data_IF_638371136943
#
_entry.id   IF_638371136943
#
_cell.length_a   1.000
_cell.length_b   1.000
_cell.length_c   1.000
_cell.angle_alpha   90.00
_cell.angle_beta   90.00
_cell.angle_gamma   90.00
#
_symmetry.space_group_name_H-M   'P 1'
#
loop_
_entity.id
_entity.type
_entity.pdbx_description
1 polymer ?
#
# COMPACT_ATOMS: atom_id res chain seq x y z
N UNK A 1 74.61 5.31 6.37
CA UNK A 1 75.28 4.43 4.86
C UNK A 1 73.57 3.90 4.63
N UNK A 2 72.54 4.28 4.15
CA UNK A 2 71.28 3.91 3.34
C UNK A 2 71.23 3.28 2.36
N UNK A 3 71.18 1.78 2.65
CA UNK A 3 71.32 1.38 1.59
C UNK A 3 69.63 1.35 0.76
N UNK A 4 69.78 1.93 -0.38
CA UNK A 4 68.61 2.46 -1.28
C UNK A 4 67.99 1.08 -2.14
N UNK A 5 67.44 -0.36 -2.07
CA UNK A 5 67.30 -0.96 -2.41
C UNK A 5 65.72 -0.58 -3.17
N UNK A 6 66.79 -0.13 -4.59
CA UNK A 6 65.36 -0.22 -5.75
C UNK A 6 64.54 -1.63 -6.05
N UNK A 7 63.98 -1.69 -5.57
CA UNK A 7 62.95 -2.74 -6.02
C UNK A 7 62.74 -2.37 -7.62
N UNK A 8 63.09 -3.15 -8.46
CA UNK A 8 62.78 -3.11 -10.17
C UNK A 8 61.27 -3.90 -10.15
N UNK A 9 60.12 -3.04 -9.90
CA UNK A 9 58.62 -3.67 -10.62
C UNK A 9 59.26 -4.38 -12.26
N UNK A 10 59.67 -3.29 -12.86
CA UNK A 10 59.98 -4.20 -14.37
C UNK A 10 60.87 -5.57 -14.11
N UNK A 11 61.80 -5.67 -13.65
CA UNK A 11 62.46 -6.83 -14.08
C UNK A 11 61.36 -8.34 -12.64
N UNK A 12 60.87 -7.81 -11.75
CA UNK A 12 59.72 -8.74 -11.34
C UNK A 12 58.11 -9.10 -12.04
N UNK A 13 57.89 -7.82 -12.87
CA UNK A 13 57.27 -8.16 -14.14
C UNK A 13 57.29 -9.28 -15.07
N UNK A 14 58.52 -8.99 -15.53
CA UNK A 14 59.45 -9.72 -16.88
C UNK A 14 59.14 -11.77 -16.36
N UNK A 15 59.91 -11.53 -15.05
CA UNK A 15 59.85 -12.30 -14.62
C UNK A 15 58.45 -13.55 -14.57
N UNK A 16 57.33 -13.02 -13.74
CA UNK A 16 55.94 -13.19 -13.84
C UNK A 16 55.50 -13.82 -15.09
N UNK A 17 55.97 -13.03 -15.74
CA UNK A 17 55.38 -13.23 -17.19
C UNK A 17 55.76 -14.25 -18.06
N UNK A 18 57.51 -14.47 -17.61
CA UNK A 18 58.02 -15.34 -18.25
C UNK A 18 57.85 -16.79 -17.24
N UNK A 19 57.62 -16.74 -16.29
CA UNK A 19 56.73 -17.84 -15.17
C UNK A 19 55.60 -18.65 -15.61
N UNK A 20 54.60 -17.65 -16.02
CA UNK A 20 53.40 -17.95 -16.08
C UNK A 20 53.08 -18.43 -17.50
N UNK A 21 54.43 -17.52 -18.84
CA UNK A 21 54.30 -18.47 -20.11
C UNK A 21 54.61 -19.65 -20.15
N UNK A 22 55.55 -20.40 -19.38
CA UNK A 22 56.14 -21.84 -18.86
C UNK A 22 55.33 -22.42 -18.63
N UNK A 23 54.68 -22.17 -17.56
CA UNK A 23 53.87 -23.13 -16.86
C UNK A 23 52.31 -22.97 -17.91
N UNK A 24 52.26 -21.99 -18.50
CA UNK A 24 50.68 -22.65 -19.84
C UNK A 24 51.76 -23.22 -20.72
N UNK A 25 52.56 -23.46 -21.41
CA UNK A 25 52.79 -24.25 -21.98
C UNK A 25 53.15 -25.62 -21.72
N UNK A 26 53.41 -26.30 -19.89
CA UNK A 26 53.55 -27.02 -19.85
C UNK A 26 52.41 -27.44 -19.24
N UNK A 27 50.86 -27.21 -18.63
CA UNK A 27 50.05 -27.44 -18.66
C UNK A 27 48.81 -27.97 -19.92
N UNK A 28 49.17 -26.58 -21.49
CA UNK A 28 49.22 -27.12 -22.43
C UNK A 28 49.33 -28.26 -23.19
N UNK A 29 50.40 -29.03 -22.49
CA UNK A 29 51.20 -30.39 -23.20
C UNK A 29 50.51 -31.92 -22.36
N UNK A 30 49.48 -31.33 -21.27
CA UNK A 30 49.26 -32.83 -20.47
C UNK A 30 47.61 -32.35 -20.73
N UNK A 31 47.06 -32.95 -21.12
CA UNK A 31 45.34 -33.28 -21.11
C UNK A 31 44.65 -33.48 -19.68
N UNK A 32 45.66 -34.09 -18.84
CA UNK A 32 44.97 -33.98 -17.08
C UNK A 32 45.30 -33.06 -16.65
N UNK A 33 46.35 -32.13 -16.91
CA UNK A 33 46.56 -31.04 -16.49
C UNK A 33 45.44 -30.04 -16.45
N UNK A 34 45.40 -29.90 -18.19
CA UNK A 34 44.61 -29.10 -18.82
C UNK A 34 43.33 -29.10 -17.91
N UNK A 35 42.62 -30.52 -17.80
CA UNK A 35 41.12 -30.64 -17.53
C UNK A 35 40.94 -29.58 -16.20
N UNK A 36 42.14 -30.52 -15.24
CA UNK A 36 42.23 -29.61 -13.79
C UNK A 36 42.79 -28.10 -13.84
N UNK A 37 43.09 -27.68 -14.57
CA UNK A 37 43.29 -26.18 -14.86
C UNK A 37 42.11 -25.53 -15.06
N UNK A 38 41.64 -26.28 -15.94
CA UNK A 38 40.38 -25.36 -16.55
C UNK A 38 38.77 -25.40 -15.32
N UNK A 39 39.15 -26.38 -14.35
CA UNK A 39 38.39 -26.49 -13.61
C UNK A 39 38.16 -25.59 -12.21
N UNK A 40 39.83 -25.06 -12.01
CA UNK A 40 40.13 -24.26 -11.46
C UNK A 40 39.91 -22.87 -11.41
N UNK A 41 40.18 -22.58 -12.96
CA UNK A 41 39.62 -21.50 -13.63
C UNK A 41 37.95 -21.30 -13.18
N UNK A 42 37.25 -21.64 -13.44
CA UNK A 42 35.81 -21.87 -13.40
C UNK A 42 35.37 -21.73 -11.80
N UNK A 43 35.99 -22.53 -11.38
CA UNK A 43 36.09 -22.01 -9.61
C UNK A 43 36.48 -20.77 -9.13
N UNK A 44 37.49 -20.10 -9.57
CA UNK A 44 38.06 -18.83 -9.38
C UNK A 44 36.56 -17.77 -9.80
N UNK A 45 36.54 -18.21 -11.27
CA UNK A 45 35.53 -17.20 -11.81
C UNK A 45 33.85 -17.04 -11.13
N UNK A 46 34.01 -18.61 -10.71
CA UNK A 46 32.13 -18.31 -10.03
C UNK A 46 32.61 -17.40 -8.39
N UNK A 47 33.79 -17.56 -7.84
CA UNK A 47 33.96 -16.94 -6.68
C UNK A 47 33.93 -15.54 -7.16
N UNK A 48 35.04 -14.92 -8.07
CA UNK A 48 34.69 -13.66 -8.46
C UNK A 48 33.33 -13.01 -8.84
N UNK A 49 32.36 -13.96 -9.51
CA UNK A 49 30.65 -13.62 -9.89
C UNK A 49 30.51 -13.36 -8.06
N UNK A 50 30.70 -14.31 -7.58
CA UNK A 50 30.03 -14.29 -6.26
C UNK A 50 30.61 -12.98 -5.24
N UNK A 51 32.02 -12.74 -5.61
CA UNK A 51 32.20 -11.62 -4.48
C UNK A 51 31.55 -9.98 -5.10
N UNK A 52 31.81 -10.42 -6.61
CA UNK A 52 31.32 -9.08 -7.02
C UNK A 52 29.79 -8.72 -6.01
N UNK A 53 28.82 -9.87 -6.98
CA UNK A 53 27.71 -10.20 -6.13
C UNK A 53 27.38 -10.00 -4.96
N UNK A 54 27.86 -10.08 -4.09
CA UNK A 54 27.86 -9.73 -2.17
C UNK A 54 28.32 -8.33 -2.33
N UNK A 55 29.58 -7.89 -2.84
CA UNK A 55 29.77 -6.76 -2.72
C UNK A 55 28.70 -5.74 -3.30
N UNK A 56 28.21 -6.18 -4.50
CA UNK A 56 27.20 -5.16 -4.96
C UNK A 56 25.52 -5.28 -3.82
N UNK A 57 25.33 -6.46 -3.88
CA UNK A 57 24.01 -6.34 -2.61
C UNK A 57 24.41 -5.49 -1.23
N UNK A 58 25.79 -5.64 -0.68
CA UNK A 58 26.71 -5.05 0.35
C UNK A 58 26.38 -3.38 -0.06
N UNK A 59 27.28 -3.16 -0.88
CA UNK A 59 27.34 -1.61 -1.52
C UNK A 59 26.14 -0.96 -1.54
N UNK A 60 25.76 -1.04 -3.13
CA UNK A 60 24.46 -0.62 -3.35
C UNK A 60 23.32 -0.86 -2.37
N UNK A 61 22.80 -1.79 -1.77
CA UNK A 61 22.00 -1.82 -0.93
C UNK A 61 21.91 -1.45 0.56
N UNK A 62 22.86 -1.47 1.01
CA UNK A 62 23.41 -1.26 2.27
C UNK A 62 24.06 0.14 2.55
N UNK A 63 25.01 0.43 2.03
CA UNK A 63 25.84 1.95 1.79
C UNK A 63 25.68 2.61 0.83
N UNK A 64 24.94 2.73 -0.25
CA UNK A 64 24.47 3.83 -1.33
C UNK A 64 23.27 4.46 -0.91
N UNK A 65 22.75 4.13 0.03
CA UNK A 65 21.51 4.66 0.29
C UNK A 65 21.79 5.56 1.03
N UNK A 66 22.57 5.30 2.56
CA UNK A 66 22.83 6.01 3.69
C UNK A 66 24.09 6.50 3.89
N UNK A 67 25.02 6.13 2.66
CA UNK A 67 26.43 6.39 3.29
C UNK A 67 27.69 5.68 3.67
N UNK A 68 28.65 6.07 4.06
CA UNK A 68 29.86 5.01 5.14
C UNK A 68 29.20 5.74 6.99
N UNK A 69 28.96 4.22 7.22
CA UNK A 69 28.52 4.08 8.69
C UNK A 69 27.24 3.71 8.77
N UNK A 70 26.41 3.43 7.96
CA UNK A 70 24.86 2.83 8.02
C UNK A 70 25.10 1.21 8.46
N UNK A 71 23.76 1.00 9.36
CA UNK A 71 23.83 0.04 10.15
C UNK A 71 22.68 -0.73 8.90
N UNK A 72 22.48 -2.27 9.20
CA UNK A 72 21.19 -2.44 7.86
C UNK A 72 19.70 -1.90 8.67
N UNK A 73 20.01 -1.56 9.64
CA UNK A 73 18.52 -0.87 10.64
C UNK A 73 18.40 0.76 10.07
N UNK A 74 19.62 1.34 9.60
CA UNK A 74 19.49 2.31 9.29
C UNK A 74 19.35 2.45 7.66
N UNK A 75 19.80 1.59 6.94
CA UNK A 75 19.61 1.00 5.68
C UNK A 75 18.39 1.16 5.52
N UNK A 76 17.38 0.57 5.82
CA UNK A 76 15.91 0.12 5.75
C UNK A 76 15.21 1.83 5.78
N UNK A 77 15.87 2.84 5.66
CA UNK A 77 15.11 3.66 6.18
C UNK A 77 15.60 4.61 4.86
N UNK A 78 15.40 4.07 3.89
CA UNK A 78 15.08 4.72 2.34
C UNK A 78 14.35 6.16 2.03
N UNK A 79 13.15 5.41 2.69
CA UNK A 79 11.69 6.62 2.66
C UNK A 79 12.10 7.78 3.79
N UNK A 80 12.82 7.70 5.10
CA UNK A 80 13.16 9.07 5.65
C UNK A 80 14.39 9.72 5.09
N UNK A 81 15.40 9.31 4.03
CA UNK A 81 16.04 9.94 3.34
C UNK A 81 15.74 10.66 2.52
N UNK A 82 14.85 10.28 2.06
CA UNK A 82 14.06 10.64 0.81
C UNK A 82 13.18 12.01 1.02
N UNK A 83 12.45 11.61 1.93
CA UNK A 83 11.47 12.67 2.73
C UNK A 83 12.70 13.87 3.46
N UNK A 84 13.25 12.95 4.16
CA UNK A 84 14.15 14.72 5.24
C UNK A 84 14.95 15.53 4.40
N UNK A 85 15.62 15.23 3.29
CA UNK A 85 16.68 15.37 2.57
C UNK A 85 15.88 16.77 1.43
N UNK A 86 14.85 16.76 1.24
CA UNK A 86 14.15 17.34 0.67
C UNK A 86 13.13 18.57 1.33
N UNK A 87 13.32 18.69 2.68
CA UNK A 87 12.64 19.61 3.92
C UNK A 87 11.09 19.61 3.41
N UNK A 88 11.10 18.92 3.19
CA UNK A 88 9.20 18.18 3.10
C UNK A 88 8.50 16.97 3.83
N UNK A 89 8.86 17.70 5.49
CA UNK A 89 7.50 17.36 6.07
C UNK A 89 6.59 19.02 5.86
N UNK A 90 6.51 19.46 5.04
CA UNK A 90 4.61 19.94 4.97
C UNK A 90 3.79 19.13 4.46
N UNK A 91 3.41 18.19 4.79
CA UNK A 91 2.12 17.83 4.74
C UNK A 91 1.07 19.04 4.93
N UNK A 92 0.54 19.78 4.18
CA UNK A 92 -0.13 20.59 4.73
C UNK A 92 -1.10 20.05 4.95
N UNK A 93 -1.67 18.73 5.21
CA UNK A 93 -2.31 17.84 5.63
C UNK A 93 -2.89 18.08 6.48
N UNK A 94 -3.96 18.02 6.88
CA UNK A 94 -4.74 18.24 8.34
C UNK A 94 -5.93 17.19 8.67
N UNK A 95 -6.51 16.96 9.91
CA UNK A 95 -6.94 15.69 10.12
C UNK A 95 -8.31 16.45 9.77
N UNK A 96 -9.60 15.47 8.69
CA UNK A 96 -11.09 16.11 8.25
C UNK A 96 -11.56 16.72 9.84
N UNK A 97 -12.21 17.62 10.04
CA UNK A 97 -12.96 18.07 10.50
C UNK A 97 -14.08 17.99 11.22
N UNK A 98 -13.84 17.52 12.25
CA UNK A 98 -15.45 17.19 12.37
C UNK A 98 -16.97 17.85 12.06
N UNK A 99 -16.75 19.36 12.57
CA UNK A 99 -18.19 20.13 12.11
C UNK A 99 -17.92 20.27 10.67
N UNK A 100 -17.30 19.73 9.44
CA UNK A 100 -17.61 20.13 8.32
C UNK A 100 -18.21 18.99 7.37
N UNK A 101 -19.21 19.34 6.43
CA UNK A 101 -19.86 18.54 5.89
C UNK A 101 -19.82 17.50 4.81
N UNK A 102 -18.18 17.74 4.88
CA UNK A 102 -17.22 16.86 4.37
C UNK A 102 -17.01 15.59 4.65
N UNK A 103 -17.52 15.53 6.70
CA UNK A 103 -17.24 13.89 6.82
C UNK A 103 -18.57 13.07 7.03
N UNK A 104 -19.52 13.62 6.09
CA UNK A 104 -21.10 13.27 6.69
C UNK A 104 -21.22 12.03 5.02
N UNK A 105 -20.45 12.29 3.92
CA UNK A 105 -20.46 11.28 3.09
C UNK A 105 -20.00 10.28 3.02
N UNK A 106 -20.59 9.36 2.42
CA UNK A 106 -19.83 7.77 2.63
C UNK A 106 -18.49 7.71 2.35
N UNK A 107 -17.77 6.34 3.14
CA UNK A 107 -16.56 6.33 2.40
C UNK A 107 -16.15 6.13 0.65
N UNK A 108 -16.30 5.25 0.27
CA UNK A 108 -16.63 5.28 -1.51
C UNK A 108 -17.46 6.46 -1.85
N UNK A 109 -17.17 8.13 -1.42
CA UNK A 109 -17.32 9.35 -1.87
C UNK A 109 -16.16 9.86 -2.14
N UNK A 110 -14.78 9.59 -1.46
CA UNK A 110 -14.09 9.96 -1.22
C UNK A 110 -12.65 9.60 -1.95
N UNK A 111 -11.40 10.27 -2.54
CA UNK A 111 -10.09 9.89 -2.88
C UNK A 111 -9.41 9.51 -1.70
N UNK A 112 -8.64 8.84 -1.33
CA UNK A 112 -8.11 8.25 -0.32
C UNK A 112 -6.38 8.05 -0.47
N UNK A 113 -5.64 8.76 0.32
CA UNK A 113 -4.37 8.78 0.19
C UNK A 113 -3.37 7.37 0.47
N UNK A 114 -3.16 6.75 -0.72
CA UNK A 114 -2.66 5.17 -0.48
C UNK A 114 -1.23 5.06 -0.11
N UNK A 115 -1.03 3.95 0.32
CA UNK A 115 0.53 3.66 -0.16
C UNK A 115 0.56 2.04 -0.10
N UNK A 116 1.06 2.02 -1.15
CA UNK A 116 1.46 0.31 -1.76
C UNK A 116 2.86 -0.36 -1.01
N UNK A 117 2.63 -1.28 -0.28
CA UNK A 117 4.12 -2.36 0.35
C UNK A 117 4.64 -1.05 1.34
N UNK A 118 4.11 -0.86 2.28
CA UNK A 118 4.62 0.73 2.97
C UNK A 118 5.53 0.69 3.84
N UNK A 119 6.00 -1.07 3.98
CA UNK A 119 8.02 -1.15 4.41
C UNK A 119 8.68 -1.28 3.51
N UNK A 120 8.50 -0.88 2.41
CA UNK A 120 9.19 -1.24 1.59
C UNK A 120 9.94 0.31 1.20
N UNK A 121 11.41 0.10 1.20
CA UNK A 121 12.86 1.00 1.02
C UNK A 121 13.09 0.99 -0.76
N UNK A 122 12.72 -0.08 -1.54
CA UNK A 122 13.82 0.27 -2.59
C UNK A 122 12.59 -0.82 -3.73
N UNK A 123 13.10 -1.93 -3.75
CA UNK A 123 12.70 -2.84 -4.87
C UNK A 123 11.99 -3.83 -3.70
N UNK A 124 10.72 -4.78 -4.08
CA UNK A 124 10.02 -5.83 -3.68
C UNK A 124 10.85 -7.05 -3.81
N UNK A 125 11.75 -7.28 -4.59
CA UNK A 125 12.44 -8.39 -4.46
C UNK A 125 13.86 -7.75 -4.74
N UNK A 126 14.77 -8.81 -3.70
CA UNK A 126 16.47 -9.07 -3.17
C UNK A 126 16.50 -7.63 -2.48
N UNK A 127 15.51 -6.94 -1.72
CA UNK A 127 15.86 -5.80 -1.02
C UNK A 127 14.87 -6.12 0.30
N UNK A 128 15.22 -4.53 1.08
CA UNK A 128 15.11 -5.15 2.38
C UNK A 128 13.60 -4.58 2.52
N UNK A 129 12.39 -4.74 3.56
CA UNK A 129 11.50 -3.63 4.00
C UNK A 129 12.32 -3.23 5.62
N UNK A 130 10.96 -2.12 6.32
CA UNK A 130 11.66 -1.75 7.20
C UNK A 130 10.66 -0.68 7.69
N UNK A 131 10.75 -0.54 9.58
CA UNK A 131 9.61 0.32 9.73
C UNK A 131 9.48 1.52 9.66
N UNK A 132 10.84 1.99 9.78
CA UNK A 132 11.15 3.77 9.05
C UNK A 132 10.58 4.01 8.02
N UNK A 133 10.31 2.87 6.88
CA UNK A 133 9.48 3.10 5.74
C UNK A 133 8.61 3.58 5.98
N UNK A 134 8.13 2.55 6.81
CA UNK A 134 6.06 2.81 7.42
C UNK A 134 6.29 4.28 8.43
N UNK A 135 7.03 4.48 8.98
CA UNK A 135 6.89 5.53 9.98
C UNK A 135 7.27 7.02 8.82
N UNK A 136 8.14 6.87 7.82
CA UNK A 136 7.87 7.90 6.86
C UNK A 136 6.55 8.35 6.03
N UNK A 137 6.01 7.04 5.66
CA UNK A 137 4.50 7.12 4.82
C UNK A 137 3.53 7.55 5.72
N UNK A 138 3.97 7.24 7.49
CA UNK A 138 2.43 8.01 8.22
C UNK A 138 3.14 9.06 8.37
N UNK A 139 3.95 9.41 8.43
CA UNK A 139 4.55 10.98 8.68
C UNK A 139 3.90 11.92 7.29
N UNK A 140 4.07 11.51 5.81
CA UNK A 140 3.21 11.82 4.95
C UNK A 140 1.64 12.18 5.07
N UNK A 141 1.25 11.42 5.97
CA UNK A 141 -0.37 11.72 6.09
C UNK A 141 -1.16 10.63 5.68
N UNK A 142 -0.40 9.44 4.94
CA UNK A 142 -1.36 8.89 4.10
C UNK A 142 -2.50 7.92 5.33
N UNK A 143 -3.04 7.65 5.00
CA UNK A 143 -4.61 6.93 5.80
C UNK A 143 -5.20 5.34 5.35
N UNK A 144 -4.43 5.11 4.02
CA UNK A 144 -4.76 3.66 3.46
C UNK A 144 -3.27 3.01 3.45
N UNK A 145 -2.70 2.18 4.00
CA UNK A 145 -1.57 1.11 4.53
C UNK A 145 -1.55 -0.28 3.88
N UNK A 146 -0.97 -0.28 2.72
CA UNK A 146 -1.27 -1.24 2.12
C UNK A 146 0.29 -2.44 2.26
N UNK A 147 0.12 -4.00 2.54
CA UNK A 147 1.17 -4.82 3.35
C UNK A 147 1.07 -6.34 2.59
N UNK A 148 1.94 -6.94 2.22
CA UNK A 148 1.63 -8.07 1.92
C UNK A 148 2.54 -9.23 2.90
N UNK A 149 1.11 -10.09 3.29
CA UNK A 149 1.58 -11.01 4.84
C UNK A 149 1.59 -12.17 4.66
N UNK A 150 2.65 -12.84 4.80
CA UNK A 150 2.79 -13.95 4.82
C UNK A 150 3.14 -14.84 6.20
N UNK A 151 3.61 -16.42 6.21
CA UNK A 151 3.45 -16.97 7.33
C UNK A 151 5.05 -17.60 7.45
N UNK A 152 5.25 -16.94 8.64
CA UNK A 152 6.88 -17.75 9.60
C UNK A 152 6.80 -18.11 10.86
N UNK A 153 7.36 -19.51 10.80
CA UNK A 153 6.60 -19.90 12.26
C UNK A 153 5.34 -20.11 12.91
N UNK A 154 4.47 -19.84 11.66
CA UNK A 154 2.98 -19.56 12.40
C UNK A 154 3.09 -18.03 13.10
N UNK A 155 3.46 -17.40 12.54
CA UNK A 155 3.55 -15.88 13.03
C UNK A 155 3.35 -14.87 12.00
N UNK A 156 2.40 -14.25 11.74
CA UNK A 156 1.60 -12.92 10.60
C UNK A 156 3.30 -12.38 10.94
N UNK A 157 3.72 -12.23 9.21
CA UNK A 157 4.88 -11.04 9.10
C UNK A 157 4.86 -10.56 7.64
N UNK A 158 5.32 -9.38 7.67
CA UNK A 158 5.15 -8.52 6.49
C UNK A 158 6.61 -8.63 5.51
N UNK A 159 6.54 -8.87 4.48
CA UNK A 159 7.97 -8.66 3.25
C UNK A 159 7.07 -8.24 2.64
N UNK A 160 7.64 -8.82 0.96
CA UNK A 160 7.43 -8.12 -0.59
C UNK A 160 7.66 -9.31 -1.49
N UNK A 161 6.86 -9.05 -2.44
CA UNK A 161 7.32 -9.92 -3.78
C UNK A 161 7.50 -9.29 -5.17
N UNK A 162 8.18 -9.81 -5.99
CA UNK A 162 7.80 -9.03 -7.76
C UNK A 162 6.60 -9.53 -7.99
N UNK A 163 5.52 -10.29 -7.33
CA UNK A 163 4.61 -11.01 -8.21
C UNK A 163 3.41 -10.99 -7.09
N UNK A 164 2.26 -10.11 -7.79
CA UNK A 164 1.50 -9.93 -7.00
C UNK A 164 0.07 -11.37 -6.88
N UNK A 165 0.55 -12.22 -7.95
CA UNK A 165 -0.09 -13.32 -8.28
C UNK A 165 0.20 -14.24 -7.01
N UNK A 166 -0.86 -15.29 -6.69
CA UNK A 166 -1.02 -16.43 -5.94
C UNK A 166 0.02 -17.51 -6.12
N UNK A 167 0.64 -17.59 -6.90
CA UNK A 167 1.85 -18.80 -7.57
C UNK A 167 2.98 -18.31 -6.47
N UNK A 168 2.98 -17.24 -6.14
CA UNK A 168 4.36 -17.41 -5.23
C UNK A 168 3.99 -17.04 -3.66
N UNK A 169 3.83 -18.29 -2.91
CA UNK A 169 3.90 -17.68 -1.53
C UNK A 169 4.85 -17.60 -0.61
N UNK A 170 5.89 -17.29 -1.20
CA UNK A 170 7.21 -16.94 -0.74
C UNK A 170 7.57 -15.16 -0.87
N UNK A 171 7.95 -15.16 0.24
CA UNK A 171 8.70 -13.72 -0.04
C UNK A 171 10.27 -13.58 -0.88
N UNK A 172 10.49 -12.58 -1.42
CA UNK A 172 11.36 -12.22 -2.04
C UNK A 172 12.24 -11.08 -1.71
N UNK A 173 11.76 -10.41 -0.37
CA UNK A 173 12.76 -9.46 0.46
C UNK A 173 13.57 -9.92 1.42
N UNK A 174 14.68 -9.55 1.63
CA UNK A 174 15.84 -10.10 1.88
C UNK A 174 15.09 -10.84 4.03
N UNK A 175 14.76 -9.45 4.11
CA UNK A 175 13.81 -9.69 5.75
C UNK A 175 12.71 -9.67 5.55
N UNK A 176 12.35 -9.46 6.42
CA UNK A 176 10.80 -9.70 6.97
C UNK A 176 10.24 -8.93 8.69
N UNK A 177 9.05 -8.04 8.57
CA UNK A 177 8.72 -7.68 10.11
C UNK A 177 7.75 -8.17 10.16
N UNK A 178 7.66 -8.89 12.11
CA UNK A 178 6.44 -9.10 12.43
C UNK A 178 5.47 -8.05 12.81
N UNK A 179 3.88 -8.69 12.33
CA UNK A 179 3.03 -8.19 12.20
C UNK A 179 2.60 -7.00 13.57
N UNK A 180 3.49 -7.63 14.20
CA UNK A 180 2.78 -6.77 15.84
C UNK A 180 3.57 -5.61 15.91
N UNK A 181 5.03 -5.11 14.76
CA UNK A 181 5.69 -4.14 15.14
C UNK A 181 5.31 -3.39 14.60
N UNK A 182 4.55 -3.42 13.37
CA UNK A 182 3.55 -2.68 12.58
C UNK A 182 2.65 -1.84 13.41
N UNK A 183 1.97 -2.96 14.07
CA UNK A 183 0.44 -2.35 14.70
C UNK A 183 0.99 -1.57 15.94
N UNK A 184 2.29 -1.98 16.45
CA UNK A 184 2.65 -1.00 17.27
C UNK A 184 3.42 0.44 16.71
N UNK A 185 3.90 0.18 15.68
CA UNK A 185 4.40 1.13 15.10
C UNK A 185 2.90 2.23 14.22
N UNK A 186 1.93 1.76 14.51
CA UNK A 186 0.70 2.57 13.47
C UNK A 186 0.06 2.94 15.18
N UNK A 187 -0.08 2.82 15.86
CA UNK A 187 -0.35 3.29 17.22
C UNK A 187 0.52 4.39 17.82
N UNK A 188 1.81 3.89 17.82
CA UNK A 188 2.80 4.94 18.31
C UNK A 188 2.74 6.32 17.36
N UNK A 189 2.72 6.57 15.85
CA UNK A 189 3.27 7.16 14.86
C UNK A 189 1.68 7.83 14.29
N UNK A 190 1.16 7.29 14.39
CA UNK A 190 -0.33 7.47 13.20
C UNK A 190 -1.46 8.47 13.87
N UNK A 191 -1.39 8.22 15.11
CA UNK A 191 -2.67 8.90 16.15
C UNK A 191 -1.45 9.87 17.32
N UNK A 192 -0.13 10.67 16.73
CA UNK A 192 -0.02 11.35 17.60
C UNK A 192 0.36 12.52 16.40
N UNK A 193 -0.04 13.66 16.75
CA UNK A 193 0.25 15.08 16.08
C UNK A 193 1.56 15.44 16.70
N UNK A 194 2.02 15.20 16.55
CA UNK A 194 4.22 14.89 16.61
C UNK A 194 4.55 14.52 15.61
N UNK A 195 3.98 13.63 14.86
CA UNK A 195 4.67 12.98 14.12
C UNK A 195 3.54 12.59 13.17
N UNK A 196 2.57 12.74 13.19
CA UNK A 196 1.56 12.72 11.72
C UNK A 196 0.78 13.89 11.41
N UNK A 197 0.13 14.37 10.08
CA UNK A 197 -0.49 15.77 10.35
C UNK A 197 -1.57 15.26 10.62
N UNK A 198 -2.17 14.34 10.26
CA UNK A 198 -3.87 14.03 10.62
C UNK A 198 -4.19 12.91 11.53
N UNK A 199 -3.77 13.03 12.64
CA UNK A 199 -3.88 12.15 13.74
C UNK A 199 -5.72 11.49 14.29
N UNK A 200 -5.98 12.56 13.75
CA UNK A 200 -7.88 12.27 13.97
C UNK A 200 -8.38 11.31 13.19
N UNK A 201 -7.75 11.28 12.10
CA UNK A 201 -8.25 10.61 10.62
C UNK A 201 -8.41 8.81 10.83
N UNK A 202 -9.15 8.33 10.16
CA UNK A 202 -8.99 6.81 10.46
C UNK A 202 -8.37 6.23 9.38
N UNK A 203 -7.71 5.00 9.96
CA UNK A 203 -6.65 4.30 9.00
C UNK A 203 -6.91 2.86 8.59
N UNK A 204 -6.73 2.53 7.18
CA UNK A 204 -7.20 1.59 6.38
C UNK A 204 -5.78 1.05 6.36
N UNK A 205 -6.15 -0.45 6.81
CA UNK A 205 -5.08 -1.45 6.83
C UNK A 205 -5.44 -2.24 5.68
N UNK A 206 -4.99 -2.57 4.67
CA UNK A 206 -5.21 -3.39 3.38
C UNK A 206 -4.02 -4.67 3.71
N UNK A 207 -4.49 -5.86 3.58
CA UNK A 207 -3.82 -7.05 4.25
C UNK A 207 -3.69 -8.29 2.53
N UNK A 208 -2.73 -8.11 1.92
CA UNK A 208 -2.58 -8.96 0.80
C UNK A 208 -2.40 -10.40 1.33
N UNK A 209 -3.04 -11.08 1.72
CA UNK A 209 -3.06 -12.56 2.21
C UNK A 209 -2.21 -13.46 1.38
N UNK A 210 -0.68 -14.20 1.94
CA UNK A 210 -0.21 -15.05 1.16
C UNK A 210 -0.16 -16.17 1.62
N UNK A 211 -0.49 -16.78 2.12
CA UNK A 211 -0.50 -18.10 3.39
C UNK A 211 -1.89 -18.87 3.58
N UNK A 212 -2.43 -19.14 3.12
CA UNK A 212 -3.75 -20.38 3.79
C UNK A 212 -2.93 -21.23 4.78
N UNK A 213 -2.29 -20.86 5.94
CA UNK A 213 -1.73 -20.90 7.47
C UNK A 213 -2.84 -20.91 8.70
N UNK A 214 -3.94 -21.52 8.90
CA UNK A 214 -4.61 -21.26 9.33
C UNK A 214 -4.32 -20.91 11.23
N UNK A 215 -3.19 -21.54 11.63
CA UNK A 215 -2.54 -21.34 12.77
C UNK A 215 -1.81 -19.71 12.69
N UNK A 216 -1.33 -19.19 11.47
CA UNK A 216 -0.77 -18.14 11.84
C UNK A 216 -2.24 -17.04 11.82
N UNK A 217 -3.13 -17.31 10.68
CA UNK A 217 -4.76 -16.55 11.06
C UNK A 217 -5.11 -16.78 12.33
N UNK A 218 -5.27 -17.32 12.90
CA UNK A 218 -5.68 -17.67 14.33
C UNK A 218 -4.56 -16.61 16.01
N UNK A 219 -3.11 -16.35 15.16
CA UNK A 219 -2.16 -15.76 15.67
C UNK A 219 -2.75 -14.56 15.85
N UNK A 220 -3.06 -14.12 14.51
CA UNK A 220 -3.09 -12.64 13.47
C UNK A 220 -4.28 -12.45 14.81
N UNK A 221 -5.50 -13.25 14.65
CA UNK A 221 -6.69 -12.81 15.78
C UNK A 221 -5.99 -11.99 17.08
N UNK A 222 -5.39 -13.06 17.95
CA UNK A 222 -4.88 -13.02 18.82
C UNK A 222 -4.04 -11.95 18.86
N UNK A 223 -3.26 -11.52 17.68
CA UNK A 223 -2.36 -10.12 18.14
C UNK A 223 -3.38 -8.83 17.90
N UNK A 224 -4.72 -9.14 17.58
CA UNK A 224 -5.55 -7.79 16.80
C UNK A 224 -6.46 -7.74 18.88
N UNK A 225 -6.08 -8.79 19.11
CA UNK A 225 -7.24 -8.71 20.58
C UNK A 225 -6.63 -7.05 21.55
N UNK A 226 -4.98 -7.25 21.07
CA UNK A 226 -4.33 -6.28 21.96
C UNK A 226 -4.61 -4.81 21.54
N UNK A 227 -5.12 -4.43 20.45
CA UNK A 227 -5.48 -3.42 20.00
C UNK A 227 -7.29 -3.17 19.41
N UNK A 228 -7.84 -3.81 20.26
CA UNK A 228 -9.16 -3.42 20.38
C UNK A 228 -9.91 -2.87 19.88
N UNK A 229 -9.57 -1.75 20.77
CA UNK A 229 -9.96 -0.51 20.97
C UNK A 229 -9.51 0.75 20.33
N UNK A 230 -8.64 0.25 19.24
CA UNK A 230 -7.90 1.05 17.96
C UNK A 230 -9.09 0.60 16.85
N UNK A 231 -9.42 -0.75 16.82
CA UNK A 231 -10.17 -1.60 15.74
C UNK A 231 -11.97 -1.07 15.77
N UNK A 232 -12.24 -0.98 14.44
CA UNK A 232 -14.08 -1.16 14.46
C UNK A 232 -14.72 -2.01 15.30
N UNK A 233 -15.51 -1.79 16.01
CA UNK A 233 -16.01 -2.91 16.47
C UNK A 233 -16.96 -4.02 15.86
N UNK A 234 -17.78 -5.41 16.23
CA UNK A 234 -17.85 -6.22 15.65
C UNK A 234 -19.13 -6.05 14.25
N UNK A 235 -20.00 -4.60 15.00
CA UNK A 235 -20.91 -4.02 13.89
C UNK A 235 -20.45 -3.85 12.18
N UNK A 236 -19.21 -3.67 12.52
CA UNK A 236 -18.28 -3.48 11.33
C UNK A 236 -17.74 -4.37 10.81
N UNK A 237 -17.77 -5.40 11.19
CA UNK A 237 -17.47 -6.99 10.58
C UNK A 237 -17.99 -7.56 9.29
N UNK A 238 -17.44 -8.03 8.51
CA UNK A 238 -17.73 -8.10 7.05
C UNK A 238 -19.33 -8.62 7.01
N UNK A 239 -19.31 -9.68 7.54
CA UNK A 239 -20.78 -10.17 8.02
C UNK A 239 -22.16 -9.14 8.20
N UNK A 240 -21.53 -8.81 9.22
CA UNK A 240 -22.49 -7.49 10.11
C UNK A 240 -23.10 -6.77 9.38
N UNK A 241 -21.50 -5.53 8.79
CA UNK A 241 -22.08 -4.46 8.15
C UNK A 241 -22.94 -4.74 6.24
N UNK A 242 -23.70 -5.79 6.24
CA UNK A 242 -23.80 -6.13 5.01
C UNK A 242 -23.03 -6.21 4.04
N UNK A 243 -21.83 -6.41 4.07
CA UNK A 243 -20.31 -6.79 3.17
C UNK A 243 -19.81 -4.94 2.54
N UNK A 244 -20.58 -4.34 2.96
CA UNK A 244 -20.49 -3.05 1.62
C UNK A 244 -20.01 -1.69 3.07
N UNK A 245 -18.94 -1.88 3.23
CA UNK A 245 -18.44 -0.87 4.56
C UNK A 245 -18.27 0.67 3.64
N UNK A 246 -17.81 0.63 2.60
CA UNK A 246 -17.80 1.35 1.42
C UNK A 246 -19.30 2.60 1.70
N UNK A 247 -20.10 1.93 1.78
CA UNK A 247 -21.77 3.01 2.11
C UNK A 247 -22.18 3.29 3.55
N UNK A 248 -20.88 2.93 4.24
CA UNK A 248 -20.93 4.03 5.76
C UNK A 248 -20.38 4.98 5.64
N UNK A 249 -21.23 6.15 6.37
CA UNK A 249 -20.14 7.92 6.17
C UNK A 249 -18.75 7.56 7.04
N UNK A 250 -17.96 8.13 6.72
CA UNK A 250 -16.87 8.54 6.96
C UNK A 250 -16.38 9.07 8.41
N UNK A 251 -17.73 9.95 9.43
CA UNK A 251 -17.50 10.53 10.37
C UNK A 251 -17.72 8.87 10.89
N UNK A 252 -17.96 8.17 11.11
CA UNK A 252 -18.32 7.08 11.86
C UNK A 252 -17.07 6.22 12.73
N UNK A 253 -15.91 6.41 11.28
CA UNK A 253 -14.67 5.84 11.27
C UNK A 253 -13.73 6.83 12.08
N UNK A 254 -14.04 8.35 11.66
CA UNK A 254 -12.95 9.40 12.54
C UNK A 254 -12.86 9.56 13.67
N UNK A 255 -11.95 10.42 14.33
CA UNK A 255 -12.17 10.47 15.88
C UNK A 255 -13.06 10.94 16.72
N UNK A 256 -14.08 11.95 15.47
CA UNK A 256 -14.95 12.74 16.19
C UNK A 256 -16.00 12.34 17.22
N UNK A 257 -16.21 10.94 16.88
CA UNK A 257 -17.40 10.03 17.77
C UNK A 257 -17.02 9.07 18.59
N UNK A 258 -15.54 9.30 18.55
CA UNK A 258 -15.13 8.64 19.73
C UNK A 258 -14.01 9.35 20.86
N UNK A 259 -14.79 8.62 21.97
CA UNK A 259 -14.20 9.30 23.53
C UNK A 259 -12.90 9.53 23.67
N UNK A 260 -11.84 8.25 22.75
CA UNK A 260 -10.57 9.42 22.68
C UNK A 260 -9.83 10.07 21.97
N UNK A 261 -10.78 10.61 20.73
CA UNK A 261 -10.38 11.50 19.78
C UNK A 261 -9.66 10.90 18.38
N UNK A 262 -9.79 9.15 18.44
CA UNK A 262 -8.76 8.60 17.59
C UNK A 262 -9.54 8.22 16.80
N UNK A 263 -9.22 8.40 14.97
CA UNK A 263 -9.77 7.45 14.32
C UNK A 263 -9.26 6.11 14.45
N UNK A 264 -10.49 4.96 13.82
CA UNK A 264 -10.33 3.76 13.89
C UNK A 264 -9.28 3.08 12.79
N UNK A 265 -9.24 2.15 12.83
CA UNK A 265 -8.92 1.20 12.34
C UNK A 265 -9.72 0.17 11.51
N UNK A 266 -9.49 0.18 10.14
CA UNK A 266 -10.65 -0.21 8.72
C UNK A 266 -9.82 -1.86 8.83
N UNK A 267 -9.84 -2.60 8.94
CA UNK A 267 -8.88 -4.06 8.29
C UNK A 267 -9.82 -4.50 6.41
N UNK A 268 -9.11 -4.12 5.52
CA UNK A 268 -8.86 -4.59 4.04
C UNK A 268 -8.53 -6.07 3.86
N UNK A 269 -8.97 -6.94 3.54
CA UNK A 269 -8.69 -8.12 3.38
C UNK A 269 -8.39 -8.80 1.69
N UNK A 270 -7.23 -8.91 1.24
CA UNK A 270 -7.24 -9.91 -0.54
C UNK A 270 -6.92 -10.93 0.13
N UNK A 271 -7.51 -11.85 -0.32
CA UNK A 271 -7.21 -13.64 -0.25
C UNK A 271 -6.69 -13.75 -1.97
N UNK A 272 -5.25 -13.80 -1.78
CA UNK A 272 -4.98 -14.33 -3.34
C UNK A 272 -5.64 -15.37 -4.24
N UNK A 273 -6.18 -16.17 -3.91
CA UNK A 273 -6.81 -17.65 -4.17
C UNK A 273 -8.19 -17.63 -3.27
N UNK A 274 -9.10 -18.90 -3.67
CA UNK A 274 -9.86 -19.16 -2.97
C UNK A 274 -9.85 -19.95 -1.77
N UNK A 275 -8.35 -20.91 -1.79
CA UNK A 275 -8.07 -21.87 -0.76
C UNK A 275 -7.76 -20.71 0.59
N UNK A 276 -6.59 -19.60 0.34
CA UNK A 276 -6.61 -18.93 1.21
C UNK A 276 -7.53 -17.72 2.06
N UNK A 277 -8.52 -17.30 0.76
CA UNK A 277 -10.24 -17.31 1.27
C UNK A 277 -10.48 -17.73 2.24
N UNK A 278 -10.65 -18.87 1.69
CA UNK A 278 -11.46 -20.27 2.59
C UNK A 278 -10.57 -20.65 4.20
N UNK A 279 -9.56 -19.90 4.51
CA UNK A 279 -8.47 -20.67 5.22
C UNK A 279 -9.10 -18.91 6.43
N UNK A 280 -8.81 -17.79 5.24
CA UNK A 280 -9.75 -16.98 6.32
C UNK A 280 -10.96 -16.68 6.71
N UNK A 281 -11.73 -17.03 6.13
CA UNK A 281 -13.29 -17.01 6.70
C UNK A 281 -13.42 -17.96 7.37
N UNK A 282 -12.89 -19.19 7.61
CA UNK A 282 -12.64 -20.67 8.87
C UNK A 282 -11.99 -20.21 9.74
N UNK A 283 -11.18 -18.88 10.11
CA UNK A 283 -10.29 -18.69 11.11
C UNK A 283 -10.61 -17.48 11.69
N UNK A 284 -10.21 -17.15 13.04
CA UNK A 284 -10.44 -16.46 14.31
C UNK A 284 -10.64 -15.03 14.25
N UNK A 285 -9.38 -14.83 12.39
CA UNK A 285 -9.41 -13.65 11.97
C UNK A 285 -10.38 -12.70 10.99
N UNK A 286 -11.51 -13.88 10.89
CA UNK A 286 -12.26 -13.51 10.58
C UNK A 286 -13.38 -12.31 10.81
N UNK A 287 -13.30 -12.36 12.30
CA UNK A 287 -13.90 -11.21 12.69
C UNK A 287 -13.52 -9.62 13.06
N UNK A 288 -12.73 -9.72 12.67
CA UNK A 288 -11.49 -8.43 12.21
C UNK A 288 -11.93 -7.84 11.14
N UNK A 289 -12.45 -8.60 10.05
CA UNK A 289 -12.14 -7.98 8.76
C UNK A 289 -13.68 -7.25 8.44
N UNK A 290 -13.31 -5.93 7.75
CA UNK A 290 -14.58 -5.44 7.65
C UNK A 290 -14.60 -5.22 6.22
N UNK A 291 -13.75 -5.88 5.46
CA UNK A 291 -14.31 -5.60 3.99
C UNK A 291 -13.36 -6.71 2.99
N UNK A 292 -13.89 -7.30 2.25
CA UNK A 292 -12.87 -7.90 1.33
C UNK A 292 -12.48 -7.12 0.02
N UNK A 293 -11.48 -7.15 -0.70
CA UNK A 293 -11.04 -6.40 -1.91
C UNK A 293 -10.85 -7.63 -2.65
N UNK A 294 -11.47 -7.66 -3.92
CA UNK A 294 -11.53 -8.40 -5.35
C UNK A 294 -12.97 -8.81 -4.70
N UNK A 295 -13.89 -8.43 -4.29
CA UNK A 295 -15.54 -9.00 -3.92
C UNK A 295 -15.96 -7.70 -4.87
N UNK A 296 -17.71 -7.94 -4.73
CA UNK A 296 -18.40 -7.26 -5.06
C UNK A 296 -18.64 -5.70 -5.09
N UNK A 297 -17.79 -5.66 -4.20
CA UNK A 297 -18.08 -4.14 -3.29
C UNK A 297 -16.79 -3.61 -2.91
N UNK A 298 -15.84 -4.45 -3.48
CA UNK A 298 -14.23 -3.47 -3.56
C UNK A 298 -13.75 -4.23 -4.86
N UNK A 299 -13.24 -3.94 -5.66
CA UNK A 299 -12.44 -4.10 -6.74
C UNK A 299 -11.06 -4.21 -6.60
N UNK A 300 -9.84 -5.01 -7.08
CA UNK A 300 -8.66 -4.14 -7.24
C UNK A 300 -8.74 -4.26 -8.50
N UNK A 301 -7.73 -3.07 -9.25
CA UNK A 301 -7.34 -3.23 -10.49
C UNK A 301 -5.42 -2.63 -10.50
N UNK A 302 -4.99 -3.68 -11.51
CA UNK A 302 -3.28 -3.27 -11.97
C UNK A 302 -3.76 -2.28 -12.45
N UNK A 303 -2.48 -1.12 -12.44
CA UNK A 303 -2.35 0.05 -13.25
C UNK A 303 -2.29 -0.23 -14.76
N UNK A 304 -1.84 -1.41 -15.43
CA UNK A 304 -2.07 -2.08 -16.86
C UNK A 304 -3.18 -2.25 -17.48
N UNK A 305 -3.97 -2.91 -16.41
CA UNK A 305 -5.04 -2.92 -16.61
C UNK A 305 -6.81 -1.65 -16.66
N UNK A 306 -6.12 -0.32 -15.75
CA UNK A 306 -6.81 0.73 -15.74
C UNK A 306 -6.21 1.30 -17.27
N UNK A 307 -5.45 1.41 -17.85
CA UNK A 307 -4.97 1.95 -18.77
C UNK A 307 -5.27 1.41 -20.23
N UNK A 308 -5.79 -0.05 -20.06
CA UNK A 308 -6.25 -0.41 -20.94
C UNK A 308 -7.83 -0.48 -21.42
N UNK A 309 -8.40 0.22 -20.00
CA UNK A 309 -10.01 0.39 -19.87
C UNK A 309 -10.49 1.15 -21.13
N UNK A 310 -11.21 -0.05 -21.48
CA UNK A 310 -11.80 0.74 -22.97
C UNK A 310 -13.28 1.71 -22.78
N UNK A 311 -13.78 1.54 -21.97
CA UNK A 311 -14.86 2.08 -21.56
C UNK A 311 -14.93 2.60 -20.19
N UNK A 312 -14.47 3.80 -19.51
CA UNK A 312 -14.50 4.53 -18.02
C UNK A 312 -15.72 4.53 -17.48
N UNK A 313 -17.02 4.80 -18.48
CA UNK A 313 -18.34 4.99 -17.56
C UNK A 313 -19.01 4.20 -16.85
N UNK A 314 -18.06 2.99 -17.13
CA UNK A 314 -18.46 1.69 -16.42
C UNK A 314 -18.28 1.17 -15.43
N UNK A 315 -16.99 1.88 -15.49
CA UNK A 315 -15.82 1.89 -13.91
C UNK A 315 -16.31 3.18 -12.82
N UNK A 316 -16.56 4.17 -13.49
CA UNK A 316 -17.19 5.74 -12.88
C UNK A 316 -18.61 4.95 -12.20
N UNK A 317 -19.24 4.34 -13.13
CA UNK A 317 -20.56 3.75 -12.32
C UNK A 317 -20.55 2.99 -11.23
N UNK A 318 -19.14 1.80 -11.55
CA UNK A 318 -19.27 1.50 -10.43
C UNK A 318 -18.85 2.02 -9.19
N UNK A 319 -17.80 2.84 -9.36
CA UNK A 319 -17.02 3.51 -8.28
C UNK A 319 -17.88 4.93 -7.85
N UNK A 320 -19.26 4.81 -8.20
CA UNK A 320 -20.19 5.52 -7.29
C UNK A 320 -20.65 4.85 -6.15
N UNK A 321 -21.12 3.49 -6.67
CA UNK A 321 -22.00 2.55 -5.72
C UNK A 321 -20.65 1.58 -4.61
N UNK A 322 -19.74 0.99 -5.15
CA UNK A 322 -18.24 0.36 -4.60
C UNK A 322 -17.11 1.10 -4.82
N UNK A 323 -16.30 0.30 -4.21
CA UNK A 323 -14.93 1.05 -4.06
C UNK A 323 -13.66 0.35 -4.90
N UNK A 324 -13.10 1.14 -5.43
CA UNK A 324 -11.73 0.84 -6.15
C UNK A 324 -10.82 0.81 -6.14
N UNK A 325 -9.61 -0.09 -5.61
CA UNK A 325 -8.23 0.29 -5.45
C UNK A 325 -7.24 -0.14 -6.03
N UNK A 326 -6.29 0.79 -7.12
CA UNK A 326 -5.43 0.62 -8.35
C UNK A 326 -4.29 0.46 -7.34
N UNK A 327 -3.71 -0.89 -8.04
CA UNK A 327 -2.29 -1.09 -7.69
C UNK A 327 -1.18 -1.02 -8.82
N UNK A 328 -0.34 -0.98 -8.45
CA UNK A 328 1.43 -1.17 -9.00
C UNK A 328 1.08 -2.49 -9.90
N UNK A 329 1.70 -2.64 -11.27
CA UNK A 329 1.76 -3.94 -11.96
C UNK A 329 2.59 -4.50 -11.36
N UNK A 330 2.87 -6.10 -11.18
CA UNK A 330 3.94 -7.03 -11.15
C UNK A 330 5.16 -6.28 -11.44
N UNK A 331 6.08 -6.79 -10.78
CA UNK A 331 7.42 -6.98 -11.13
C UNK A 331 8.34 -6.37 -9.37
N UNK A 332 9.37 -6.35 -10.18
CA UNK A 332 10.89 -6.05 -8.65
C UNK A 332 10.51 -4.50 -8.76
N UNK A 333 10.69 -3.80 -9.50
CA UNK A 333 10.33 -2.38 -9.03
C UNK A 333 9.13 -1.56 -9.96
N UNK A 334 8.05 -1.91 -10.27
CA UNK A 334 7.07 -1.03 -11.50
C UNK A 334 7.02 -0.23 -11.03
N UNK A 335 6.35 0.68 -11.88
CA UNK A 335 6.17 2.29 -12.00
C UNK A 335 4.99 2.44 -10.61
N UNK A 336 4.87 3.43 -10.62
CA UNK A 336 3.57 4.11 -9.67
C UNK A 336 2.55 3.78 -10.84
N UNK A 337 1.32 3.72 -10.12
CA UNK A 337 -0.20 4.20 -11.05
C UNK A 337 -0.60 5.13 -11.64
N UNK A 338 -1.04 5.13 -12.69
CA UNK A 338 -1.69 6.41 -13.26
C UNK A 338 -2.68 7.19 -12.51
N UNK A 339 -1.98 8.14 -11.67
CA UNK A 339 -3.00 8.71 -10.74
C UNK A 339 -3.79 9.60 -11.13
N UNK A 340 -3.98 10.43 -12.47
CA UNK A 340 -5.24 10.93 -13.19
C UNK A 340 -6.14 10.26 -13.66
N UNK A 341 -5.57 9.37 -14.25
CA UNK A 341 -6.62 8.40 -14.95
C UNK A 341 -7.50 7.38 -13.89
N UNK A 342 -6.78 7.45 -12.92
CA UNK A 342 -7.79 6.60 -11.44
C UNK A 342 -8.48 7.34 -10.92
N UNK A 343 -8.20 9.26 -10.72
CA UNK A 343 -9.04 9.88 -10.38
C UNK A 343 -10.54 10.58 -11.33
N UNK A 344 -9.90 10.11 -12.89
CA UNK A 344 -10.91 10.34 -13.71
C UNK A 344 -11.84 9.30 -13.95
N UNK A 345 -11.84 8.32 -13.31
CA UNK A 345 -12.21 7.17 -12.98
C UNK A 345 -13.16 6.66 -12.19
N UNK A 346 -13.02 7.84 -10.60
CA UNK A 346 -13.42 7.85 -9.66
C UNK A 346 -12.69 6.72 -8.36
N UNK A 347 -11.85 6.34 -9.00
CA UNK A 347 -11.66 5.13 -7.93
C UNK A 347 -10.77 5.55 -6.89
N UNK A 348 -11.22 5.39 -5.67
CA UNK A 348 -11.62 5.71 -4.20
C UNK A 348 -9.77 5.71 -4.26
N UNK A 349 -8.76 4.41 -4.35
CA UNK A 349 -7.55 4.42 -3.62
C UNK A 349 -6.77 4.02 -5.16
N UNK A 350 -5.56 5.15 -5.24
CA UNK A 350 -4.17 4.79 -5.81
C UNK A 350 -3.34 4.50 -4.96
N UNK A 351 -2.77 3.08 -5.15
CA UNK A 351 -2.13 2.84 -4.10
C UNK A 351 -0.22 2.95 -4.57
N UNK A 352 0.21 3.79 -4.23
CA UNK A 352 0.99 4.82 -4.70
C UNK A 352 2.51 3.94 -3.77
N UNK A 353 3.84 4.16 -4.77
CA UNK A 353 5.29 3.25 -4.55
C UNK A 353 5.68 4.83 -3.61
N UNK A 354 5.79 4.95 -2.37
CA UNK A 354 7.00 5.95 -1.45
C UNK A 354 8.03 6.04 -1.66
N UNK A 355 8.47 4.66 -2.18
CA UNK A 355 9.75 4.80 -2.67
C UNK A 355 10.11 5.30 -4.02
N UNK A 356 9.45 5.33 -4.87
CA UNK A 356 9.64 6.26 -6.25
C UNK A 356 9.35 7.18 -6.36
N UNK A 357 10.09 8.58 -6.75
CA UNK A 357 9.35 9.65 -6.27
C UNK A 357 9.40 9.95 -8.32
N UNK A 358 8.28 9.38 -8.95
CA UNK A 358 8.11 9.64 -10.17
C UNK A 358 7.15 10.90 -10.45
N UNK A 359 6.55 10.87 -11.64
CA UNK A 359 5.43 12.28 -11.68
C UNK A 359 4.10 11.72 -11.46
N UNK A 360 3.93 10.16 -11.10
CA UNK A 360 2.35 10.34 -11.09
C UNK A 360 2.38 10.34 -9.42
N UNK A 361 3.03 9.93 -8.60
CA UNK A 361 3.61 10.23 -7.18
C UNK A 361 3.14 11.15 -6.83
N UNK A 362 4.36 12.45 -7.81
CA UNK A 362 4.53 13.66 -7.58
C UNK A 362 3.28 14.42 -7.69
N UNK A 363 1.69 13.98 -8.50
CA UNK A 363 1.02 14.85 -8.71
C UNK A 363 -0.04 14.18 -7.93
N UNK A 364 0.04 13.19 -7.10
CA UNK A 364 -0.92 12.71 -5.74
C UNK A 364 -0.52 13.23 -4.61
N UNK A 365 0.87 13.52 -4.46
CA UNK A 365 1.41 14.35 -3.17
C UNK A 365 1.75 15.87 -3.17
N UNK A 366 1.99 16.35 -4.38
CA UNK A 366 3.18 17.46 -3.83
C UNK A 366 2.09 18.76 -5.04
N UNK A 367 2.27 18.18 -6.52
CA UNK A 367 1.96 19.02 -7.47
C UNK A 367 0.85 18.99 -8.62
N UNK A 368 -0.44 19.64 -7.92
CA UNK A 368 -1.16 19.83 -9.05
C UNK A 368 -0.79 21.08 -10.03
N UNK A 369 -0.48 20.62 -10.93
CA UNK A 369 0.44 21.41 -12.43
C UNK A 369 -0.26 22.51 -12.48
N UNK A 370 -0.01 23.48 -11.66
CA UNK A 370 0.26 25.40 -12.37
C UNK A 370 0.87 24.88 -13.78
N UNK A 371 0.69 23.76 -14.09
CA UNK A 371 2.18 24.12 -15.56
C UNK A 371 1.30 24.26 -16.69
N UNK A 372 0.98 25.31 -17.71
CA UNK A 372 0.52 25.50 -19.11
C UNK A 372 0.69 25.06 -20.12
N UNK A 373 0.52 23.49 -19.68
CA UNK A 373 0.49 22.32 -20.19
C UNK A 373 -1.36 22.12 -20.62
N UNK A 374 -1.66 23.24 -21.62
CA UNK A 374 -2.70 23.10 -22.27
C UNK A 374 -4.24 23.05 -21.15
N UNK A 375 -4.57 24.33 -21.38
CA UNK A 375 -5.70 24.73 -20.76
C UNK A 375 -7.14 24.24 -21.36
N UNK A 376 -7.26 23.06 -22.00
CA UNK A 376 -8.37 23.07 -22.77
C UNK A 376 -8.64 21.29 -21.79
N UNK A 377 -7.13 20.81 -20.81
CA UNK A 377 -8.03 19.66 -19.82
C UNK A 377 -7.98 20.45 -18.24
N UNK A 378 -7.86 21.70 -18.29
CA UNK A 378 -8.22 22.88 -16.99
C UNK A 378 -9.94 23.03 -17.24
N UNK A 379 -10.58 22.74 -18.28
CA UNK A 379 -12.02 23.07 -18.04
C UNK A 379 -12.93 21.60 -17.22
N UNK A 380 -12.90 21.61 -16.45
CA UNK A 380 -13.61 20.74 -15.30
C UNK A 380 -14.15 21.90 -14.54
N UNK A 381 -15.06 22.28 -14.66
CA UNK A 381 -16.10 22.98 -13.40
C UNK A 381 -15.94 22.87 -12.02
N UNK A 382 -15.81 21.71 -12.05
CA UNK A 382 -15.90 21.02 -11.09
C UNK A 382 -13.70 20.46 -10.04
N UNK A 383 -13.57 21.46 -10.50
CA UNK A 383 -11.82 21.36 -10.13
C UNK A 383 -11.33 19.61 -9.91
N UNK A 384 -10.40 19.00 -10.63
CA UNK A 384 -9.79 17.67 -10.92
C UNK A 384 -8.41 18.05 -10.23
N UNK A 385 -7.82 19.11 -9.57
CA UNK A 385 -6.88 19.68 -8.65
C UNK A 385 -7.23 19.43 -7.55
N UNK A 386 -6.89 17.83 -7.79
CA UNK A 386 -7.26 16.95 -6.14
C UNK A 386 -6.21 16.46 -6.05
N UNK A 387 -4.94 17.64 -5.71
CA UNK A 387 -3.58 16.72 -5.26
C UNK A 387 -4.00 16.87 -3.77
N UNK A 388 -3.48 15.81 -2.89
CA UNK A 388 -3.99 15.24 -1.73
C UNK A 388 -3.07 16.84 -0.91
N UNK A 389 -2.02 17.46 -0.94
CA UNK A 389 -1.34 18.15 -0.11
C UNK A 389 -2.25 19.83 -0.24
N UNK A 390 -2.68 19.47 -1.85
CA UNK A 390 -3.23 21.09 -2.07
C UNK A 390 -4.97 21.48 -1.60
N UNK A 391 -5.85 20.06 -1.27
CA UNK A 391 -6.38 20.39 -0.73
C UNK A 391 -6.60 20.32 0.83
N UNK A 392 -5.34 19.75 1.32
CA UNK A 392 -5.21 19.56 2.70
C UNK A 392 -5.59 18.48 3.58
N UNK A 393 -6.31 17.51 3.04
CA UNK A 393 -7.14 16.50 3.78
C UNK A 393 -6.00 14.99 2.55
N UNK A 394 -6.09 14.17 3.88
CA UNK A 394 -5.80 12.55 3.15
C UNK A 394 -7.06 11.71 2.70
N UNK A 395 -8.63 12.67 2.77
CA UNK A 395 -9.51 11.41 2.47
C UNK A 395 -10.36 13.14 1.65
N UNK A 396 -9.63 13.13 0.87
CA UNK A 396 -10.83 13.86 -0.61
C UNK A 396 -12.21 13.51 -1.05
N UNK A 397 -12.71 14.76 -0.88
CA UNK A 397 -14.32 14.57 -1.35
C UNK A 397 -14.08 14.32 -2.88
N UNK A 398 -14.93 13.17 -3.77
CA UNK A 398 -15.02 13.30 -5.06
C UNK A 398 -15.78 14.50 -5.77
N UNK A 399 -15.87 14.82 -6.90
CA UNK A 399 -16.50 15.91 -7.46
C UNK A 399 -18.01 15.35 -7.58
N UNK A 400 -18.91 15.80 -7.62
CA UNK A 400 -20.44 15.71 -7.21
C UNK A 400 -21.09 14.38 -8.82
N UNK A 401 -20.58 14.62 -9.57
CA UNK A 401 -20.32 13.75 -11.31
C UNK A 401 -19.80 12.19 -11.02
N UNK A 402 -19.07 12.79 -10.00
CA UNK A 402 -18.24 10.78 -9.26
C UNK A 402 -18.75 10.30 -8.41
N UNK A 403 -19.95 10.91 -7.70
CA UNK A 403 -20.56 10.33 -6.47
C UNK A 403 -22.26 10.17 -6.70
N UNK A 404 -22.62 8.92 -6.11
CA UNK A 404 -24.15 8.60 -6.32
C UNK A 404 -24.78 9.88 -5.36
N UNK A 405 -25.35 10.75 -5.68
CA UNK A 405 -26.61 11.06 -5.54
C UNK A 405 -27.65 10.55 -5.71
N UNK A 406 -29.22 10.05 -4.65
CA UNK A 406 -29.68 9.37 -4.75
C UNK A 406 -30.71 10.78 -5.66
N UNK A 407 -31.27 10.60 -6.50
CA UNK A 407 -32.47 10.64 -7.17
C UNK A 407 -33.34 11.25 -6.26
N UNK A 408 -33.68 12.16 -5.93
CA UNK A 408 -34.63 13.21 -5.17
C UNK A 408 -36.03 12.78 -6.27
N UNK A 409 -36.76 11.45 -5.20
CA UNK A 409 -38.11 11.25 -6.37
C UNK A 409 -38.83 12.61 -5.75
N UNK A 410 -38.98 13.26 -6.24
CA UNK A 410 -39.59 14.36 -6.33
C UNK A 410 -41.41 14.06 -7.44
N UNK A 411 -41.47 12.90 -6.61
CA UNK A 411 -42.63 12.14 -7.05
C UNK A 411 -43.40 12.20 -5.55
N UNK A 412 -43.09 13.22 -4.39
CA UNK A 412 -44.48 13.52 -3.56
C UNK A 412 -45.73 13.93 -4.56
N UNK A 413 -46.70 13.22 -4.99
CA UNK A 413 -47.81 13.22 -5.77
C UNK A 413 -47.87 14.64 -5.14
N UNK A 414 -47.99 15.49 -6.09
CA UNK A 414 -48.65 16.94 -5.58
C UNK A 414 -49.91 16.98 -5.13
N UNK A 415 -50.25 16.64 -4.09
CA UNK A 415 -51.79 16.41 -3.39
C UNK A 415 -52.60 17.47 -4.08
N UNK A 416 -53.46 17.10 -4.98
CA UNK A 416 -54.06 18.19 -5.64
C UNK A 416 -55.12 18.80 -3.74
N UNK A 417 -55.15 20.05 -3.84
CA UNK A 417 -55.83 20.74 -2.85
C UNK A 417 -57.13 20.48 -2.63
N UNK A 418 -57.41 19.92 -3.86
CA UNK A 418 -59.17 19.69 -3.89
C UNK A 418 -59.50 18.50 -3.19
N UNK A 419 -58.78 17.35 -3.03
CA UNK A 419 -59.18 16.08 -2.62
C UNK A 419 -58.60 15.35 -0.61
N UNK A 420 -60.27 16.13 -0.45
CA UNK A 420 -60.11 15.63 1.25
C UNK A 420 -60.18 14.09 0.81
N UNK A 421 -58.88 14.49 1.76
CA UNK A 421 -58.43 12.70 2.30
C UNK A 421 -58.92 12.59 3.50
N UNK A 422 -59.54 11.52 3.63
CA UNK A 422 -59.77 10.95 4.74
C UNK A 422 -59.23 9.77 5.02
N UNK A 423 -58.36 9.83 6.21
CA UNK A 423 -57.21 9.09 6.49
C UNK A 423 -57.39 7.72 6.61
N UNK A 424 -56.43 7.27 4.89
CA UNK A 424 -56.57 5.86 5.07
C UNK A 424 -55.84 4.77 6.16
N UNK A 425 -57.14 4.28 6.93
CA UNK A 425 -56.57 3.23 7.60
C UNK A 425 -56.06 2.17 7.27
N UNK A 426 -54.83 1.47 7.07
CA UNK A 426 -54.68 0.19 6.57
C UNK A 426 -54.34 -0.91 8.06
N UNK A 427 -55.42 -1.97 8.15
CA UNK A 427 -55.21 -2.95 9.53
C UNK A 427 -54.52 -3.79 8.75
N UNK A 428 -53.63 -4.49 8.93
CA UNK A 428 -52.71 -5.57 8.88
C UNK A 428 -52.81 -6.26 9.93
N UNK A 429 -53.58 -8.08 10.33
CA UNK A 429 -53.60 -8.71 11.44
C UNK A 429 -52.28 -9.57 11.39
N UNK A 430 -51.47 -9.85 12.30
CA UNK A 430 -50.42 -10.19 12.13
C UNK A 430 -50.91 -11.36 14.00
N UNK A 431 -51.52 -12.96 13.74
CA UNK A 431 -52.34 -13.38 14.97
C UNK A 431 -52.59 -12.54 15.47
N UNK A 432 -52.96 -12.40 16.95
CA UNK A 432 -53.81 -11.52 17.94
C UNK A 432 -53.39 -10.23 17.59
N UNK A 433 -52.31 -9.71 17.39
CA UNK A 433 -52.19 -7.88 16.73
C UNK A 433 -52.84 -7.29 15.37
N UNK A 434 -53.15 -6.48 15.92
CA UNK A 434 -53.82 -5.34 14.68
C UNK A 434 -53.00 -4.02 14.82
N UNK A 435 -51.98 -4.49 14.02
CA UNK A 435 -51.09 -2.96 13.68
C UNK A 435 -52.02 -1.91 12.75
N UNK A 436 -52.33 -0.58 13.24
CA UNK A 436 -52.98 0.38 12.04
C UNK A 436 -52.07 1.18 11.91
N UNK A 437 -51.85 1.75 10.78
CA UNK A 437 -51.15 2.67 9.66
C UNK A 437 -52.04 4.10 9.41
N UNK A 438 -51.61 5.23 10.00
CA UNK A 438 -51.89 6.18 9.46
C UNK A 438 -51.30 6.71 8.06
N UNK A 439 -51.46 7.07 6.99
CA UNK A 439 -50.91 7.36 5.86
C UNK A 439 -51.19 8.92 5.75
#
# INVERSE_FOLDING_TARGET
>A
MSSNSNFNIKDSVNKATSQFLNLSKEIASDRSKLGTTLIWILIIFLFVIFAVYVHNVKYNLLYKRCGAGCTVDNTNCNLGTIYTRNGAFPSALQSINDNSEQCRYFLRDYYILTAYNCCSGGNYKNDYVGLCNLIAVISQGVRCLDFEMYSLNNQPIIATSSSPTYMTCYKESYNSIPFNDIMTTIQNYAYSSSTCPNPSDPIIIHLRIKSANCLMLNNLANLLEAYDSLLLGPEFSYDNSGNNLGAVPLMWFSGVYSPTKQGKIIIIVNAMDNNIMNAVMNSSFWEYVNMVSGSTFMQIVNNSELNSYSNLDDMINNNMLNMTMIIPDSGSNPSNPNFLLSQLAGCQMCAMRFQLPDINLKLCTTSCINTSVDSSLNTNPDGLNTCFNNVGYAFVLKPSNLRYIPTQINNIPQTDETLSFAPNTTSVGIGTQVITYNY
#
